data_IF_300139108421
#
_entry.id   IF_300139108421
#
_cell.length_a   1.000
_cell.length_b   1.000
_cell.length_c   1.000
_cell.angle_alpha   90.00
_cell.angle_beta   90.00
_cell.angle_gamma   90.00
#
_symmetry.space_group_name_H-M   'P 1'
#
loop_
_entity.id
_entity.type
_entity.pdbx_description
1 polymer ?
#
# COMPACT_ATOMS: atom_id res chain seq x y z
N UNK A 1 -34.67 14.56 38.47
CA UNK A 1 -34.07 15.15 37.46
C UNK A 1 -33.69 13.68 36.73
N UNK A 2 -34.35 13.73 35.33
CA UNK A 2 -33.45 12.67 34.72
C UNK A 2 -33.06 12.73 33.62
N UNK A 3 -31.46 12.13 33.88
CA UNK A 3 -30.57 12.47 32.93
C UNK A 3 -30.77 11.89 31.43
N UNK A 4 -31.04 12.62 30.50
CA UNK A 4 -31.18 12.24 29.02
C UNK A 4 -29.77 11.92 28.29
N UNK A 5 -29.51 10.73 28.22
CA UNK A 5 -28.33 10.42 27.61
C UNK A 5 -28.27 9.75 25.98
N UNK A 6 -29.26 10.39 25.67
CA UNK A 6 -29.45 10.22 24.09
C UNK A 6 -28.92 11.19 23.14
N UNK A 7 -27.83 11.60 23.22
CA UNK A 7 -27.01 12.06 22.38
C UNK A 7 -25.67 11.44 21.71
N UNK A 8 -25.83 11.15 20.50
CA UNK A 8 -24.80 10.81 19.88
C UNK A 8 -23.33 11.44 19.73
N UNK A 9 -22.00 11.24 20.13
CA UNK A 9 -21.01 12.03 20.45
C UNK A 9 -20.21 11.20 19.02
N UNK A 10 -19.84 12.34 18.42
CA UNK A 10 -19.31 12.46 17.54
C UNK A 10 -17.74 12.46 17.64
N UNK A 11 -17.45 11.08 17.35
CA UNK A 11 -15.98 10.88 17.29
C UNK A 11 -14.95 11.09 16.33
N UNK A 12 -14.55 11.95 16.23
CA UNK A 12 -13.19 12.30 15.16
C UNK A 12 -12.74 11.16 14.94
N UNK A 13 -12.82 9.80 14.37
CA UNK A 13 -11.81 9.32 14.17
C UNK A 13 -10.34 10.45 13.51
N UNK A 14 -9.21 10.40 14.54
CA UNK A 14 -8.12 10.69 14.16
C UNK A 14 -7.43 9.79 12.45
N UNK A 15 -7.97 10.50 11.48
CA UNK A 15 -7.81 10.15 10.60
C UNK A 15 -6.54 9.33 10.32
N UNK A 16 -5.94 7.73 10.73
CA UNK A 16 -4.57 7.69 10.46
C UNK A 16 -3.83 8.56 9.36
N UNK A 17 -2.84 8.44 9.40
CA UNK A 17 -2.36 9.32 7.85
C UNK A 17 -2.21 8.27 6.90
N UNK A 18 -2.87 8.91 5.58
CA UNK A 18 -2.92 7.86 4.14
C UNK A 18 -2.17 7.29 4.00
N UNK A 19 -1.95 5.91 4.01
CA UNK A 19 -0.95 5.03 3.62
C UNK A 19 -0.33 5.71 2.16
N UNK A 20 0.60 6.56 2.19
CA UNK A 20 1.07 6.17 0.64
C UNK A 20 1.19 5.31 -0.28
N UNK A 21 0.65 4.98 -1.26
CA UNK A 21 1.32 4.05 -2.09
C UNK A 21 2.93 3.73 -2.49
N UNK A 22 3.18 4.71 -2.56
CA UNK A 22 4.66 5.11 -3.40
C UNK A 22 5.45 4.24 -1.80
N UNK A 23 5.53 4.89 -0.49
CA UNK A 23 5.92 4.13 0.66
C UNK A 23 5.73 2.42 0.68
N UNK A 24 4.10 1.91 0.67
CA UNK A 24 4.25 0.78 0.38
C UNK A 24 5.16 -0.02 -0.71
N UNK A 25 5.35 0.70 -1.83
CA UNK A 25 6.03 0.04 -2.91
C UNK A 25 7.44 0.18 -2.23
N UNK A 26 8.48 1.10 -1.62
CA UNK A 26 8.95 1.14 -1.09
C UNK A 26 9.47 -0.05 0.19
N UNK A 27 8.73 -0.13 1.04
CA UNK A 27 8.63 -1.02 1.84
C UNK A 27 8.79 -2.59 0.98
N UNK A 28 7.82 -2.81 0.28
CA UNK A 28 7.57 -4.49 -0.38
C UNK A 28 8.79 -4.10 -1.10
N UNK A 29 9.62 -2.88 -1.84
CA UNK A 29 10.97 -3.49 -2.50
C UNK A 29 12.06 -4.06 -1.39
N UNK A 30 12.32 -3.47 -0.87
CA UNK A 30 13.86 -3.21 0.33
C UNK A 30 12.95 -4.85 0.73
N UNK A 31 11.95 -5.48 1.47
CA UNK A 31 11.37 -6.91 1.99
C UNK A 31 11.78 -7.64 1.06
N UNK A 32 11.42 -7.55 -0.12
CA UNK A 32 11.93 -8.63 -1.20
C UNK A 32 13.19 -8.92 -1.95
N UNK A 33 14.01 -7.86 -1.43
CA UNK A 33 15.58 -7.79 -1.98
C UNK A 33 16.29 -7.67 -0.49
N UNK A 34 15.76 -7.91 0.40
CA UNK A 34 16.76 -8.76 1.61
C UNK A 34 16.67 -9.55 1.98
N UNK A 35 15.40 -10.38 1.40
CA UNK A 35 14.99 -12.28 1.25
C UNK A 35 15.42 -12.72 0.14
N UNK A 36 16.14 -11.69 -0.53
CA UNK A 36 17.06 -12.31 -1.90
C UNK A 36 16.04 -12.64 -3.07
N UNK A 37 14.41 -12.17 -3.25
CA UNK A 37 14.40 -11.97 -4.12
C UNK A 37 14.23 -10.74 -5.66
N UNK A 38 13.64 -11.53 -6.46
CA UNK A 38 13.86 -10.03 -7.25
C UNK A 38 12.93 -9.33 -7.37
N UNK A 39 12.58 -7.89 -6.94
CA UNK A 39 11.79 -7.20 -6.68
C UNK A 39 10.49 -6.81 -7.65
N UNK A 40 11.25 -6.34 -8.92
CA UNK A 40 10.16 -6.55 -9.85
C UNK A 40 9.53 -7.00 -10.14
N UNK A 41 10.01 -8.52 -10.60
CA UNK A 41 9.17 -9.49 -10.88
C UNK A 41 8.17 -10.30 -9.98
N UNK A 42 8.31 -10.39 -8.46
CA UNK A 42 7.70 -10.69 -7.26
C UNK A 42 5.93 -9.55 -7.25
N UNK A 43 6.67 -8.02 -7.72
CA UNK A 43 5.34 -7.35 -7.39
C UNK A 43 4.58 -7.34 -9.08
N UNK A 44 5.70 -7.14 -9.83
CA UNK A 44 4.55 -7.54 -10.92
C UNK A 44 3.85 -8.60 -11.13
N UNK A 45 4.02 -9.97 -10.46
CA UNK A 45 3.24 -10.98 -10.42
C UNK A 45 2.66 -10.92 -9.48
N UNK A 46 2.42 -10.12 -8.61
CA UNK A 46 1.82 -9.36 -7.54
C UNK A 46 0.47 -8.92 -8.20
N UNK A 47 0.83 -7.72 -8.96
CA UNK A 47 -0.32 -7.27 -9.50
C UNK A 47 -1.26 -7.85 -10.47
N UNK A 48 -0.70 -8.44 -11.55
CA UNK A 48 -1.20 -9.24 -12.40
C UNK A 48 -1.82 -10.02 -11.82
N UNK A 49 -1.67 -10.87 -10.55
CA UNK A 49 -2.64 -12.62 -10.44
C UNK A 49 -3.41 -11.74 -8.96
N UNK A 50 -3.00 -10.56 -8.31
CA UNK A 50 -3.54 -10.55 -6.90
C UNK A 50 -3.00 -11.76 -6.34
N UNK A 51 -1.93 -12.73 -6.40
CA UNK A 51 -1.65 -13.64 -5.23
C UNK A 51 -0.72 -12.77 -4.38
N UNK A 52 -0.91 -12.96 -3.19
CA UNK A 52 -0.07 -12.07 -2.18
C UNK A 52 1.25 -13.33 -1.68
N UNK A 53 1.18 -14.63 -2.26
CA UNK A 53 2.40 -15.09 -2.13
C UNK A 53 3.34 -14.85 -2.71
N UNK A 54 3.26 -14.50 -3.53
CA UNK A 54 4.66 -13.36 -4.64
C UNK A 54 5.22 -12.14 -3.48
N UNK A 55 4.17 -11.57 -2.48
CA UNK A 55 4.92 -10.35 -1.38
C UNK A 55 5.73 -11.96 -0.26
N UNK A 56 6.74 -11.62 -0.16
CA UNK A 56 7.09 -11.84 1.62
C UNK A 56 6.57 -11.40 2.22
N UNK A 57 6.12 -12.11 3.74
CA UNK A 57 5.93 -11.74 4.90
C UNK A 57 6.64 -10.62 5.86
N UNK A 58 8.18 -10.83 5.33
CA UNK A 58 9.08 -10.42 6.10
C UNK A 58 8.78 -8.47 6.14
N UNK A 59 8.92 -7.98 7.06
CA UNK A 59 8.91 -6.49 7.77
C UNK A 59 7.13 -5.78 7.26
N UNK A 60 6.43 -7.51 7.58
CA UNK A 60 5.24 -6.79 7.11
C UNK A 60 4.79 -5.89 5.57
N UNK A 61 5.78 -6.66 4.77
CA UNK A 61 5.40 -6.19 3.10
C UNK A 61 4.19 -6.92 3.05
N UNK A 62 4.06 -8.30 2.79
CA UNK A 62 2.72 -8.95 2.48
C UNK A 62 1.25 -7.90 3.15
N UNK A 63 1.27 -7.92 4.52
CA UNK A 63 0.06 -6.98 5.08
C UNK A 63 -0.08 -5.72 4.17
N UNK A 64 1.12 -5.13 4.20
CA UNK A 64 1.02 -3.81 3.62
C UNK A 64 0.50 -3.28 2.31
N UNK A 65 0.81 -4.13 1.53
CA UNK A 65 0.47 -4.35 -0.19
C UNK A 65 -0.47 -4.74 -0.28
N UNK A 66 -1.30 -5.89 0.42
CA UNK A 66 -2.50 -5.94 0.39
C UNK A 66 -3.85 -4.68 1.32
N UNK A 67 -3.30 -3.68 1.59
CA UNK A 67 -4.30 -2.41 1.93
C UNK A 67 -4.52 -1.92 0.58
N UNK A 68 -4.02 -1.84 -0.30
CA UNK A 68 -3.23 -0.92 -1.66
C UNK A 68 -4.19 -1.74 -2.61
N UNK A 69 -5.24 -0.72 -3.41
CA UNK A 69 -5.82 -1.43 -4.58
C UNK A 69 -4.68 -1.64 -5.41
N UNK A 70 -5.06 -2.71 -6.33
CA UNK A 70 -3.89 -3.21 -7.56
C UNK A 70 -3.87 -2.25 -8.09
N UNK A 71 -5.01 -1.97 -9.11
CA UNK A 71 -4.99 -0.64 -10.21
C UNK A 71 -4.02 0.64 -9.04
N UNK A 72 -4.21 1.00 -7.84
CA UNK A 72 -3.64 2.26 -7.43
C UNK A 72 -1.95 1.82 -7.21
N UNK A 73 -1.51 0.58 -7.14
CA UNK A 73 -0.18 0.56 -7.51
C UNK A 73 0.58 0.60 -8.62
N UNK A 74 -0.08 0.11 -10.14
CA UNK A 74 -0.01 0.36 -11.20
C UNK A 74 -0.11 2.05 -11.58
N UNK A 75 -0.85 3.10 -11.39
CA UNK A 75 -1.04 4.32 -11.41
C UNK A 75 -0.02 4.87 -11.04
N UNK A 76 0.46 4.89 -9.95
CA UNK A 76 1.81 5.15 -9.16
C UNK A 76 2.97 5.22 -9.60
N UNK A 77 3.25 3.76 -9.97
CA UNK A 77 4.37 3.32 -11.07
C UNK A 77 4.13 4.05 -12.22
N UNK A 78 3.25 4.29 -13.54
CA UNK A 78 2.95 4.95 -14.37
C UNK A 78 3.41 6.29 -14.59
N UNK A 79 2.71 6.81 -12.72
CA UNK A 79 3.00 8.22 -12.86
C UNK A 79 4.38 8.63 -12.86
N UNK A 80 5.00 7.89 -11.85
CA UNK A 80 6.10 8.32 -11.50
C UNK A 80 7.19 8.04 -12.63
N UNK A 81 6.72 7.12 -13.51
CA UNK A 81 8.00 7.04 -14.89
C UNK A 81 7.50 7.75 -15.76
N UNK A 82 6.15 8.50 -15.80
CA UNK A 82 5.98 10.19 -16.77
C UNK A 82 7.00 11.01 -16.40
N UNK A 83 6.88 11.37 -15.01
CA UNK A 83 7.44 12.39 -14.01
C UNK A 83 8.83 12.22 -14.56
N UNK A 84 9.63 11.23 -14.14
CA UNK A 84 10.71 11.12 -14.30
C UNK A 84 11.38 10.87 -15.61
N UNK A 85 10.27 10.31 -16.92
CA UNK A 85 10.97 10.27 -18.49
C UNK A 85 10.85 11.57 -19.16
N UNK A 86 10.91 12.70 -19.00
CA UNK A 86 10.63 13.82 -19.78
C UNK A 86 9.12 13.45 -20.78
N UNK A 87 8.48 13.08 -20.63
CA UNK A 87 7.40 12.85 -21.57
C UNK A 87 6.72 14.75 -21.96
N UNK A 88 7.05 15.29 -21.48
CA UNK A 88 6.89 17.09 -21.36
C UNK A 88 7.60 17.65 -22.88
#
# INVERSE_FOLDING_TARGET
MEKNINNTQFFTVQKEPELQVSDVLEIVYKALKEKGYNPVNQIVGYIMSGDPTYITSHNNARSLIMKVERDELVEEVLKTYIENSAWD
#
